data_IF_218454866880
#
_entry.id   IF_218454866880
#
_cell.length_a   1.000
_cell.length_b   1.000
_cell.length_c   1.000
_cell.angle_alpha   90.00
_cell.angle_beta   90.00
_cell.angle_gamma   90.00
#
_symmetry.space_group_name_H-M   'P 1'
#
loop_
_entity.id
_entity.type
_entity.pdbx_description
1 polymer ?
#
# COMPACT_ATOMS: atom_id res chain seq x y z
N UNK A 1 23.64 9.39 -22.86
CA UNK A 1 23.51 9.78 -24.32
C UNK A 1 24.61 9.90 -25.16
N UNK A 2 25.59 10.68 -24.81
CA UNK A 2 26.93 11.01 -25.54
C UNK A 2 27.83 9.75 -25.41
N UNK A 3 27.86 9.03 -24.17
CA UNK A 3 28.87 8.42 -24.52
C UNK A 3 28.43 6.87 -25.27
N UNK A 4 27.04 6.31 -24.83
CA UNK A 4 26.68 5.74 -25.70
C UNK A 4 26.99 5.58 -27.38
N UNK A 5 26.92 7.26 -28.46
CA UNK A 5 27.29 7.39 -29.43
C UNK A 5 29.04 7.08 -29.54
N UNK A 6 29.72 8.04 -28.56
CA UNK A 6 30.93 7.40 -28.61
C UNK A 6 31.51 6.04 -28.52
N UNK A 7 30.99 5.18 -28.02
CA UNK A 7 30.97 3.82 -27.67
C UNK A 7 30.96 3.15 -29.28
N UNK A 8 30.08 3.24 -29.83
CA UNK A 8 30.07 3.08 -31.26
C UNK A 8 30.32 3.57 -32.36
N UNK A 9 30.61 5.16 -32.54
CA UNK A 9 31.58 5.51 -33.45
C UNK A 9 33.20 5.52 -33.66
N UNK A 10 33.68 5.14 -32.16
CA UNK A 10 35.01 5.50 -32.22
C UNK A 10 35.59 4.08 -33.02
N UNK A 11 34.96 2.91 -32.43
CA UNK A 11 35.67 1.63 -32.83
C UNK A 11 35.33 1.29 -34.80
N UNK A 12 34.60 2.22 -35.34
CA UNK A 12 33.95 2.21 -36.60
C UNK A 12 35.21 2.96 -37.67
N UNK A 13 35.26 3.81 -36.88
CA UNK A 13 36.01 5.09 -37.55
C UNK A 13 37.42 4.09 -37.58
N UNK A 14 37.75 4.00 -36.47
CA UNK A 14 39.00 3.28 -36.80
C UNK A 14 39.83 1.97 -37.48
N UNK A 15 38.58 1.40 -37.56
CA UNK A 15 38.41 0.09 -38.95
C UNK A 15 38.24 0.60 -39.69
N UNK A 16 37.29 1.57 -40.27
CA UNK A 16 37.63 2.27 -41.82
C UNK A 16 38.54 2.70 -42.00
N UNK A 17 39.57 3.34 -41.29
CA UNK A 17 41.06 3.84 -41.38
C UNK A 17 41.80 2.67 -41.79
N UNK A 18 42.28 1.92 -41.00
CA UNK A 18 43.54 1.19 -41.01
C UNK A 18 43.34 0.19 -42.57
N UNK A 19 42.12 0.51 -43.26
CA UNK A 19 42.03 -0.18 -44.26
C UNK A 19 42.16 0.10 -45.92
N UNK A 20 42.87 1.63 -45.65
CA UNK A 20 42.65 2.62 -47.05
C UNK A 20 44.15 2.84 -47.98
N UNK A 21 45.05 1.85 -47.29
CA UNK A 21 46.16 1.86 -48.14
C UNK A 21 47.27 1.23 -47.91
N UNK A 22 47.42 -0.17 -48.76
CA UNK A 22 49.00 -0.83 -48.75
C UNK A 22 48.71 -1.43 -50.02
N UNK A 23 49.45 -1.64 -51.13
CA UNK A 23 49.26 -2.39 -52.72
C UNK A 23 49.60 -3.60 -52.30
N UNK A 24 48.40 -4.41 -52.30
CA UNK A 24 48.30 -5.56 -51.65
C UNK A 24 49.05 -6.70 -52.70
N UNK A 25 49.85 -6.26 -53.65
CA UNK A 25 49.91 -7.50 -54.36
C UNK A 25 51.61 -8.35 -54.09
N UNK A 26 52.42 -7.47 -54.32
CA UNK A 26 53.92 -7.40 -53.77
C UNK A 26 54.50 -7.93 -52.61
N UNK A 27 53.67 -7.41 -51.12
CA UNK A 27 53.88 -7.34 -49.65
C UNK A 27 52.96 -9.15 -49.41
N UNK A 28 51.93 -9.28 -49.99
CA UNK A 28 51.17 -10.33 -49.93
C UNK A 28 51.72 -12.06 -50.28
N UNK A 29 52.66 -11.88 -50.79
CA UNK A 29 53.46 -13.21 -51.26
C UNK A 29 54.81 -13.13 -50.97
N UNK A 30 55.42 -12.53 -50.43
CA UNK A 30 56.25 -12.39 -49.54
C UNK A 30 56.00 -12.97 -48.26
N UNK A 31 55.19 -12.49 -48.09
CA UNK A 31 54.51 -12.90 -46.66
C UNK A 31 54.06 -14.46 -46.74
N UNK A 32 53.31 -14.78 -47.62
CA UNK A 32 52.34 -16.23 -47.73
C UNK A 32 53.93 -17.21 -48.35
N UNK A 33 55.31 -16.77 -48.91
CA UNK A 33 56.29 -18.05 -49.41
C UNK A 33 56.88 -18.36 -47.70
N UNK A 34 57.12 -16.80 -46.79
CA UNK A 34 57.74 -16.97 -45.91
C UNK A 34 56.37 -17.28 -44.54
N UNK A 35 55.36 -17.46 -44.75
CA UNK A 35 54.55 -18.17 -43.84
C UNK A 35 54.38 -20.09 -44.17
N UNK A 36 54.58 -20.05 -45.39
CA UNK A 36 54.63 -21.39 -46.01
C UNK A 36 55.67 -22.19 -45.30
N UNK A 37 56.92 -21.65 -45.74
CA UNK A 37 58.25 -22.03 -45.09
C UNK A 37 58.29 -22.27 -43.77
N UNK A 38 57.49 -21.45 -42.94
CA UNK A 38 58.05 -21.39 -41.67
C UNK A 38 56.70 -22.75 -40.90
N UNK A 39 55.73 -22.97 -41.65
CA UNK A 39 55.02 -24.22 -41.42
C UNK A 39 55.55 -25.03 -41.57
N UNK A 40 56.50 -25.60 -43.06
CA UNK A 40 57.42 -26.38 -43.43
C UNK A 40 58.02 -26.83 -42.32
N UNK A 41 58.59 -25.71 -41.84
CA UNK A 41 60.14 -25.93 -40.75
C UNK A 41 59.51 -26.58 -39.53
N UNK A 42 58.52 -26.27 -39.07
CA UNK A 42 57.86 -26.65 -38.04
C UNK A 42 57.22 -28.21 -38.17
N UNK A 43 56.73 -28.47 -39.34
CA UNK A 43 56.29 -30.06 -39.39
C UNK A 43 57.47 -30.91 -39.49
N UNK A 44 58.09 -30.46 -39.96
CA UNK A 44 59.85 -30.92 -40.25
C UNK A 44 60.24 -31.16 -38.82
N UNK A 45 60.18 -30.00 -38.10
CA UNK A 45 60.62 -30.35 -36.53
C UNK A 45 60.00 -31.51 -35.73
N UNK A 46 58.38 -31.14 -36.18
CA UNK A 46 57.60 -32.40 -35.69
C UNK A 46 57.86 -33.86 -35.73
N UNK A 47 58.40 -33.91 -36.87
CA UNK A 47 58.68 -35.88 -37.71
C UNK A 47 59.84 -35.86 -36.86
N UNK A 48 60.80 -34.79 -37.10
CA UNK A 48 61.90 -35.44 -36.78
C UNK A 48 62.58 -36.15 -34.82
N UNK A 49 61.32 -34.85 -34.08
CA UNK A 49 61.07 -35.05 -32.50
C UNK A 49 60.12 -36.64 -32.40
N UNK A 50 59.19 -37.10 -33.50
CA UNK A 50 58.70 -37.96 -33.55
C UNK A 50 59.54 -39.46 -33.84
N UNK A 51 60.58 -39.35 -34.75
CA UNK A 51 61.61 -40.34 -35.06
C UNK A 51 62.39 -40.50 -33.60
N UNK A 52 62.73 -39.25 -33.24
CA UNK A 52 63.12 -39.33 -31.89
C UNK A 52 62.83 -40.20 -30.21
N UNK A 53 61.66 -39.88 -30.56
CA UNK A 53 60.47 -40.89 -29.66
C UNK A 53 60.25 -42.09 -30.05
N UNK A 54 60.71 -42.59 -31.06
CA UNK A 54 60.26 -43.86 -31.76
C UNK A 54 58.96 -44.09 -31.93
N UNK A 55 58.02 -42.96 -32.45
CA UNK A 55 56.60 -43.29 -32.75
C UNK A 55 56.67 -43.17 -34.41
N UNK A 56 57.96 -42.95 -34.60
CA UNK A 56 57.79 -43.38 -36.36
C UNK A 56 59.46 -43.97 -36.38
N UNK A 57 59.13 -44.71 -37.51
CA UNK A 57 60.47 -45.90 -37.94
C UNK A 57 60.95 -44.73 -39.07
N UNK A 58 62.11 -44.89 -39.04
CA UNK A 58 63.32 -44.64 -40.17
C UNK A 58 62.58 -44.19 -41.91
N UNK A 59 62.37 -45.43 -41.85
CA UNK A 59 61.49 -45.40 -43.65
C UNK A 59 60.42 -44.42 -43.68
N UNK A 60 59.13 -44.21 -42.53
CA UNK A 60 58.09 -43.92 -42.54
C UNK A 60 58.80 -42.20 -42.22
N UNK A 61 59.23 -42.20 -41.44
CA UNK A 61 59.90 -40.68 -41.51
C UNK A 61 60.62 -40.27 -43.16
N UNK A 62 61.26 -40.94 -43.44
CA UNK A 62 61.99 -40.19 -44.71
C UNK A 62 60.54 -40.14 -45.95
N UNK A 63 59.88 -41.05 -45.51
CA UNK A 63 58.74 -41.05 -46.73
C UNK A 63 57.77 -39.46 -46.52
N UNK A 64 58.12 -39.57 -45.31
CA UNK A 64 56.91 -38.14 -45.06
C UNK A 64 57.11 -37.40 -45.06
N UNK A 65 58.84 -37.01 -45.09
CA UNK A 65 59.81 -35.96 -45.05
C UNK A 65 59.65 -35.76 -47.01
N UNK A 66 60.06 -36.61 -47.90
CA UNK A 66 59.76 -36.18 -48.99
C UNK A 66 57.98 -35.98 -49.36
N UNK A 67 57.48 -36.39 -49.04
CA UNK A 67 56.11 -35.79 -49.56
C UNK A 67 56.01 -34.32 -49.33
N UNK A 68 56.06 -33.88 -47.93
CA UNK A 68 56.06 -32.51 -47.06
C UNK A 68 56.75 -31.67 -47.82
N UNK A 69 58.11 -31.93 -48.62
CA UNK A 69 58.91 -30.99 -49.55
C UNK A 69 58.37 -31.63 -50.86
N UNK A 70 57.80 -31.78 -51.28
CA UNK A 70 56.99 -32.18 -52.90
C UNK A 70 55.85 -31.12 -52.60
N UNK A 71 54.86 -31.03 -51.81
CA UNK A 71 53.98 -30.21 -51.82
C UNK A 71 54.89 -28.96 -51.52
N UNK A 72 55.75 -28.44 -50.91
CA UNK A 72 56.41 -27.52 -50.38
C UNK A 72 56.85 -26.73 -51.75
N UNK A 73 57.40 -27.63 -53.15
CA UNK A 73 58.17 -27.86 -54.12
C UNK A 73 56.42 -27.08 -55.41
N UNK A 74 55.72 -27.38 -55.26
CA UNK A 74 54.56 -27.45 -55.24
C UNK A 74 53.46 -26.50 -55.41
N UNK A 75 53.31 -26.33 -54.06
CA UNK A 75 53.00 -24.81 -54.23
C UNK A 75 53.57 -23.79 -54.30
N UNK A 76 55.17 -23.58 -54.82
CA UNK A 76 55.79 -22.66 -55.13
C UNK A 76 55.93 -22.73 -57.08
N UNK A 77 55.66 -24.08 -57.43
CA UNK A 77 55.58 -24.18 -58.78
C UNK A 77 54.26 -23.34 -59.52
N UNK A 78 52.98 -23.69 -58.72
CA UNK A 78 51.73 -23.53 -58.78
C UNK A 78 51.42 -21.74 -59.09
N UNK A 79 52.56 -21.09 -58.65
CA UNK A 79 52.74 -19.18 -58.20
C UNK A 79 53.17 -19.30 -60.00
N UNK A 80 54.48 -19.69 -60.15
CA UNK A 80 55.07 -19.48 -61.37
C UNK A 80 54.61 -19.92 -62.54
N UNK A 81 53.86 -20.46 -63.09
CA UNK A 81 52.91 -20.73 -63.95
C UNK A 81 51.49 -19.49 -64.08
N UNK A 82 51.36 -19.32 -62.53
CA UNK A 82 50.26 -17.90 -62.64
C UNK A 82 50.71 -16.57 -63.05
N UNK A 83 51.62 -16.52 -63.09
CA UNK A 83 52.32 -14.96 -63.45
C UNK A 83 52.76 -14.86 -64.92
N UNK A 84 52.52 -16.02 -65.59
CA UNK A 84 53.02 -16.09 -67.22
C UNK A 84 51.80 -15.72 -67.98
N UNK A 85 50.76 -14.96 -67.24
CA UNK A 85 49.40 -15.13 -68.42
C UNK A 85 48.77 -13.63 -68.03
N UNK A 86 49.51 -12.40 -67.73
CA UNK A 86 48.69 -11.16 -67.45
C UNK A 86 49.37 -10.48 -68.26
N UNK A 87 49.07 -9.45 -69.28
CA UNK A 87 49.13 -8.39 -69.57
C UNK A 87 48.94 -7.29 -69.22
N UNK A 88 49.59 -6.25 -68.97
CA UNK A 88 49.71 -4.88 -67.54
C UNK A 88 48.52 -3.85 -68.62
N UNK A 89 47.56 -3.37 -67.35
CA UNK A 89 46.84 -2.60 -67.52
C UNK A 89 47.14 -1.69 -68.67
N UNK A 90 46.04 -0.62 -68.85
CA UNK A 90 45.89 1.11 -68.89
C UNK A 90 44.85 1.06 -67.85
N UNK A 91 45.26 2.18 -67.00
CA UNK A 91 44.42 3.20 -66.01
C UNK A 91 43.68 4.06 -67.03
N UNK A 92 42.39 3.94 -66.16
CA UNK A 92 41.44 5.14 -65.79
C UNK A 92 40.53 5.46 -64.77
N UNK A 93 41.54 5.80 -63.67
CA UNK A 93 40.31 5.77 -62.53
C UNK A 93 39.45 6.53 -63.02
N UNK A 94 37.93 5.90 -62.13
CA UNK A 94 36.78 6.29 -61.93
C UNK A 94 36.64 5.81 -60.80
N UNK A 95 36.57 6.89 -59.26
CA UNK A 95 35.86 7.12 -58.13
C UNK A 95 34.52 6.95 -58.66
N UNK A 96 33.16 5.75 -58.05
CA UNK A 96 32.10 5.31 -57.99
C UNK A 96 31.88 5.11 -56.66
N UNK A 97 31.37 6.03 -55.52
CA UNK A 97 30.59 6.27 -54.64
C UNK A 97 29.40 5.86 -54.42
N UNK A 98 29.60 3.47 -54.14
CA UNK A 98 28.57 3.51 -54.08
C UNK A 98 28.81 1.45 -53.40
N UNK A 99 29.76 1.75 -52.48
CA UNK A 99 29.97 1.05 -51.59
C UNK A 99 29.69 0.92 -50.08
N UNK A 100 28.43 1.63 -50.23
CA UNK A 100 27.52 2.03 -49.14
C UNK A 100 26.38 1.27 -48.83
N UNK A 101 25.83 1.01 -49.63
CA UNK A 101 24.61 0.38 -50.01
C UNK A 101 24.69 -1.17 -49.83
N UNK A 102 25.57 -2.28 -49.16
CA UNK A 102 25.09 -3.78 -49.23
C UNK A 102 23.97 -4.00 -47.92
N UNK A 103 23.16 -4.46 -48.02
CA UNK A 103 21.94 -4.78 -47.25
C UNK A 103 22.38 -5.65 -46.02
N UNK A 104 23.96 -6.32 -45.89
CA UNK A 104 24.46 -6.55 -43.94
C UNK A 104 24.82 -5.25 -43.72
N UNK A 105 24.86 -4.00 -44.21
CA UNK A 105 25.46 -2.80 -43.26
C UNK A 105 24.23 -2.01 -43.02
N UNK A 106 23.10 -2.14 -44.13
CA UNK A 106 22.20 -1.09 -44.03
C UNK A 106 21.01 -1.85 -42.58
N UNK A 107 21.01 -3.17 -42.65
CA UNK A 107 20.47 -3.40 -40.66
C UNK A 107 20.94 -3.00 -40.13
N UNK A 108 22.43 -3.02 -39.26
CA UNK A 108 22.18 -2.41 -38.14
C UNK A 108 22.49 -1.14 -38.01
N UNK A 109 22.63 -0.40 -39.20
CA UNK A 109 22.16 0.88 -38.87
C UNK A 109 20.37 1.37 -39.10
N UNK A 110 20.25 0.45 -39.96
CA UNK A 110 18.58 0.66 -39.20
C UNK A 110 18.02 0.66 -37.66
N UNK A 111 18.60 -0.59 -37.45
CA UNK A 111 18.71 -0.98 -36.27
C UNK A 111 19.25 0.21 -35.27
N UNK A 112 20.26 0.49 -35.00
CA UNK A 112 20.51 1.88 -34.10
C UNK A 112 19.77 2.61 -34.64
N UNK A 113 19.13 3.50 -36.13
CA UNK A 113 18.08 4.70 -36.00
C UNK A 113 17.59 4.16 -35.11
N UNK A 114 16.81 3.14 -35.57
CA UNK A 114 15.01 3.18 -34.93
C UNK A 114 15.08 2.34 -33.38
N UNK A 115 16.33 1.98 -32.54
CA UNK A 115 16.24 1.80 -31.67
C UNK A 115 15.98 2.86 -30.50
N UNK A 116 16.13 4.39 -30.75
CA UNK A 116 15.46 5.82 -30.52
C UNK A 116 13.99 5.76 -30.11
N UNK A 117 13.78 5.66 -31.70
CA UNK A 117 12.15 6.08 -31.46
C UNK A 117 11.23 5.19 -31.10
N UNK A 118 11.51 4.00 -31.03
CA UNK A 118 10.96 2.96 -30.60
C UNK A 118 10.59 2.57 -28.94
N UNK A 119 12.15 2.72 -28.46
CA UNK A 119 12.46 2.70 -27.18
C UNK A 119 11.41 4.15 -26.17
N UNK A 120 11.71 4.65 -27.08
CA UNK A 120 10.44 6.41 -26.84
C UNK A 120 8.97 6.05 -26.76
N UNK A 121 8.44 4.81 -27.89
CA UNK A 121 7.21 5.05 -28.27
C UNK A 121 6.77 3.86 -26.85
N UNK A 122 8.01 2.79 -26.83
CA UNK A 122 7.26 1.95 -25.83
C UNK A 122 7.42 2.07 -24.26
N UNK A 123 8.55 3.32 -24.46
CA UNK A 123 8.20 4.19 -22.93
C UNK A 123 7.02 4.77 -22.83
N UNK A 124 6.61 5.28 -23.61
CA UNK A 124 4.90 6.01 -23.47
C UNK A 124 3.76 5.11 -23.80
N UNK A 125 4.20 4.05 -23.96
CA UNK A 125 3.16 2.44 -23.66
C UNK A 125 3.22 2.34 -22.23
N UNK A 126 4.32 1.72 -21.98
CA UNK A 126 4.51 1.33 -20.72
C UNK A 126 5.38 2.25 -19.41
N UNK A 127 5.65 3.63 -19.68
CA UNK A 127 6.04 4.20 -19.25
C UNK A 127 4.75 4.84 -17.63
N UNK A 128 5.03 4.86 -16.83
CA UNK A 128 4.38 5.27 -15.23
C UNK A 128 4.98 6.97 -14.91
N UNK A 129 5.48 7.57 -15.89
CA UNK A 129 5.31 9.30 -15.69
C UNK A 129 4.55 10.09 -15.50
N UNK A 130 3.41 9.59 -15.70
CA UNK A 130 1.67 10.28 -15.22
C UNK A 130 1.82 9.35 -14.37
N UNK A 131 2.05 8.60 -13.50
CA UNK A 131 1.42 7.72 -12.52
C UNK A 131 2.48 8.53 -11.21
N UNK A 132 3.56 8.87 -11.49
CA UNK A 132 4.61 9.09 -10.85
C UNK A 132 4.18 10.65 -10.46
N UNK A 133 3.75 11.68 -11.25
CA UNK A 133 3.05 13.15 -11.21
C UNK A 133 2.19 12.75 -10.31
N UNK A 134 1.07 11.51 -10.50
CA UNK A 134 -0.35 11.55 -9.57
C UNK A 134 0.31 11.41 -7.94
N UNK A 135 1.00 10.15 -7.96
CA UNK A 135 1.94 10.03 -6.66
C UNK A 135 2.75 11.16 -5.68
N UNK A 136 3.23 12.27 -6.76
CA UNK A 136 3.91 13.54 -5.98
C UNK A 136 2.79 14.52 -6.02
N UNK A 137 1.64 14.25 -6.57
CA UNK A 137 0.55 15.33 -6.07
C UNK A 137 -0.03 14.78 -4.97
N UNK A 138 -0.28 13.72 -4.74
CA UNK A 138 -0.67 13.10 -3.53
C UNK A 138 0.53 12.85 -1.86
N UNK A 139 1.87 13.19 -2.50
CA UNK A 139 3.13 13.28 -1.06
C UNK A 139 2.81 14.14 -0.88
N UNK A 140 2.90 15.40 -1.75
CA UNK A 140 2.55 17.07 -1.24
C UNK A 140 1.48 17.19 -0.38
N UNK A 141 0.05 17.10 -0.84
CA UNK A 141 -1.15 16.92 -0.50
C UNK A 141 -0.95 16.17 0.82
N UNK A 142 -0.38 15.12 1.11
CA UNK A 142 -0.13 14.33 2.35
C UNK A 142 0.53 15.28 3.14
N UNK A 143 2.00 15.89 2.72
CA UNK A 143 2.79 16.64 3.88
C UNK A 143 2.61 17.88 3.68
N UNK A 144 1.68 18.77 3.06
CA UNK A 144 1.51 19.88 2.82
C UNK A 144 0.90 20.34 4.59
N UNK A 145 1.60 21.70 4.57
CA UNK A 145 1.25 22.05 6.56
C UNK A 145 0.54 23.16 6.38
N UNK A 146 -0.35 23.41 5.59
CA UNK A 146 -1.29 24.43 5.43
C UNK A 146 -0.62 25.36 4.71
N UNK A 147 0.19 25.32 3.60
CA UNK A 147 0.95 27.05 3.09
C UNK A 147 -0.50 27.18 2.18
N UNK A 148 -1.31 28.50 2.31
CA UNK A 148 -2.60 28.44 1.58
C UNK A 148 -2.06 28.74 0.16
N UNK A 149 -1.14 28.92 -0.61
CA UNK A 149 -0.87 29.20 -2.19
C UNK A 149 -0.50 27.67 -2.66
N UNK A 150 0.36 27.04 -1.85
CA UNK A 150 0.33 25.03 -2.27
C UNK A 150 -0.85 25.02 -2.34
N UNK A 151 -1.75 24.89 -1.26
CA UNK A 151 -2.96 24.31 -1.48
C UNK A 151 -3.92 24.95 -2.46
N UNK A 152 -3.78 25.89 -3.06
CA UNK A 152 -4.66 26.39 -4.11
C UNK A 152 -4.18 25.59 -5.20
N UNK A 153 -2.98 25.17 -5.53
CA UNK A 153 -2.23 24.57 -6.90
C UNK A 153 -2.56 23.27 -6.36
N UNK A 154 -2.60 22.61 -5.70
CA UNK A 154 -2.74 21.39 -4.90
C UNK A 154 -4.18 21.00 -5.60
N UNK A 155 -4.85 21.88 -5.32
CA UNK A 155 -6.95 21.91 -5.85
C UNK A 155 -6.82 21.60 -7.40
N UNK A 156 -6.23 22.37 -8.00
CA UNK A 156 -6.14 22.59 -9.20
C UNK A 156 -5.22 21.37 -9.81
N UNK A 157 -4.29 20.91 -9.34
CA UNK A 157 -3.92 19.79 -9.92
C UNK A 157 -4.76 18.50 -9.59
N UNK A 158 -5.00 18.49 -8.59
CA UNK A 158 -6.24 17.13 -7.86
C UNK A 158 -7.56 17.61 -8.85
N UNK A 159 -7.87 18.40 -9.18
CA UNK A 159 -9.34 18.84 -9.98
C UNK A 159 -8.42 18.07 -10.86
N UNK A 160 -7.45 17.83 -12.09
CA UNK A 160 -6.89 18.02 -12.99
C UNK A 160 -6.82 15.99 -13.18
N UNK A 161 -6.69 15.45 -11.95
CA UNK A 161 -6.43 14.08 -11.79
C UNK A 161 -8.11 13.80 -12.14
N UNK A 162 -9.13 14.24 -11.12
CA UNK A 162 -10.57 13.97 -11.40
C UNK A 162 -11.10 14.04 -12.53
N UNK A 163 -10.53 14.82 -13.55
CA UNK A 163 -11.16 15.34 -14.83
C UNK A 163 -10.74 14.14 -15.69
N UNK A 164 -9.83 13.47 -15.61
CA UNK A 164 -9.20 12.24 -15.91
C UNK A 164 -9.70 11.21 -15.86
N UNK A 165 -9.33 10.63 -14.38
CA UNK A 165 -9.89 9.51 -13.63
C UNK A 165 -10.85 9.83 -12.28
N UNK A 166 -12.06 10.15 -12.76
CA UNK A 166 -13.77 10.44 -12.10
C UNK A 166 -13.86 9.21 -11.00
N UNK A 167 -13.08 8.18 -11.03
CA UNK A 167 -13.40 6.97 -10.24
C UNK A 167 -11.96 7.09 -9.28
N UNK A 168 -10.98 7.94 -9.37
CA UNK A 168 -9.75 8.15 -8.47
C UNK A 168 -10.29 8.17 -7.20
N UNK A 169 -10.77 8.01 -5.81
CA UNK A 169 -11.79 7.99 -4.30
C UNK A 169 -10.26 8.67 -4.03
N UNK A 170 -9.26 8.20 -4.40
CA UNK A 170 -7.88 9.16 -3.60
C UNK A 170 -8.20 11.04 -3.54
N UNK A 171 -8.11 10.95 -4.95
CA UNK A 171 -8.01 11.79 -5.59
C UNK A 171 -9.33 13.14 -4.66
N UNK A 172 -10.66 12.46 -4.85
CA UNK A 172 -11.48 13.11 -4.07
C UNK A 172 -11.02 13.44 -2.77
N UNK A 173 -10.71 12.47 -1.78
CA UNK A 173 -10.32 12.16 -0.55
C UNK A 173 -9.33 13.56 -0.48
N UNK A 174 -8.41 13.73 -1.02
CA UNK A 174 -7.27 15.01 -0.62
C UNK A 174 -8.01 16.11 -1.22
N UNK A 175 -8.61 16.43 -2.96
CA UNK A 175 -9.36 17.79 -3.01
C UNK A 175 -10.13 17.95 -1.52
N UNK A 176 -10.70 17.33 -1.06
CA UNK A 176 -11.91 17.34 0.21
C UNK A 176 -11.17 17.94 1.62
N UNK A 177 -9.88 17.21 1.53
CA UNK A 177 -9.16 17.86 3.00
C UNK A 177 -8.50 18.88 3.16
N UNK A 178 -8.29 19.17 1.81
CA UNK A 178 -7.69 21.09 1.09
C UNK A 178 -8.77 21.86 1.12
N UNK A 179 -10.42 21.66 0.83
CA UNK A 179 -11.03 22.62 0.91
C UNK A 179 -12.07 23.04 2.21
N UNK A 180 -11.53 21.92 3.11
CA UNK A 180 -11.35 21.84 4.18
C UNK A 180 -10.69 23.02 4.88
N UNK A 181 -8.85 23.28 4.49
CA UNK A 181 -8.08 23.78 5.09
C UNK A 181 -8.62 25.33 4.33
N UNK A 182 -9.22 25.70 3.48
CA UNK A 182 -9.62 26.77 2.59
C UNK A 182 -11.10 27.51 2.91
N UNK A 183 -11.69 26.45 4.04
CA UNK A 183 -12.89 26.93 4.84
C UNK A 183 -14.68 26.60 4.21
N UNK A 184 -14.11 25.67 2.56
CA UNK A 184 -14.76 25.27 1.48
C UNK A 184 -15.84 23.64 2.31
N UNK A 185 -16.54 24.14 3.51
CA UNK A 185 -16.55 22.83 4.14
C UNK A 185 -17.72 22.12 3.24
N UNK A 186 -18.69 23.03 2.71
CA UNK A 186 -19.60 22.90 2.10
C UNK A 186 -19.74 21.96 0.92
N UNK A 187 -18.46 21.95 -0.02
CA UNK A 187 -17.59 21.69 -0.97
C UNK A 187 -16.93 20.40 -0.82
N UNK A 188 -16.34 20.13 0.91
CA UNK A 188 -15.62 19.54 1.39
C UNK A 188 -16.18 17.92 1.56
N UNK A 189 -17.64 18.20 2.02
CA UNK A 189 -18.54 17.22 2.58
C UNK A 189 -19.15 16.38 1.35
N UNK A 190 -18.70 17.04 0.22
CA UNK A 190 -19.74 16.10 -1.51
C UNK A 190 -18.43 15.99 -1.78
N UNK A 191 -16.86 16.20 -1.45
CA UNK A 191 -15.98 15.78 -2.41
C UNK A 191 -15.60 14.43 -1.14
N UNK A 192 -16.03 14.18 -0.20
CA UNK A 192 -15.69 13.49 0.77
C UNK A 192 -16.96 12.00 0.65
N UNK A 193 -18.08 12.61 0.43
CA UNK A 193 -19.07 11.59 -0.10
C UNK A 193 -18.67 11.05 -1.13
N UNK A 194 -18.46 11.49 -2.39
CA UNK A 194 -17.53 10.85 -3.58
C UNK A 194 -15.98 9.89 -3.34
N UNK A 195 -14.90 10.46 -2.36
CA UNK A 195 -14.64 9.34 -2.27
C UNK A 195 -15.08 8.03 -1.28
N UNK A 196 -15.64 8.09 -0.50
CA UNK A 196 -16.42 7.26 0.24
C UNK A 196 -17.00 6.68 -0.58
N UNK A 197 -17.26 6.84 -1.52
CA UNK A 197 -18.27 6.19 -2.36
C UNK A 197 -17.22 5.04 -3.20
N UNK A 198 -16.24 5.38 -3.41
CA UNK A 198 -15.10 5.08 -4.82
C UNK A 198 -14.13 4.39 -4.11
N UNK A 199 -13.62 4.41 -2.89
CA UNK A 199 -12.95 3.78 -1.79
C UNK A 199 -13.44 2.67 -1.97
N UNK A 200 -12.79 1.18 -1.75
CA UNK A 200 -13.22 -0.19 -2.13
C UNK A 200 -12.65 -0.94 -0.73
N UNK A 201 -11.82 -0.59 -0.47
CA UNK A 201 -11.30 -1.04 1.06
C UNK A 201 -11.89 -0.68 1.97
N UNK A 202 -12.38 -1.45 2.86
CA UNK A 202 -13.10 -1.18 3.63
C UNK A 202 -12.75 -0.67 5.44
N UNK A 203 -11.48 -0.68 5.74
CA UNK A 203 -11.00 -0.06 6.65
C UNK A 203 -10.47 1.24 5.73
N UNK A 204 -10.09 1.35 4.75
CA UNK A 204 -9.75 2.89 3.89
C UNK A 204 -11.13 3.79 4.08
N UNK A 205 -12.14 3.40 3.48
CA UNK A 205 -13.72 3.53 3.62
C UNK A 205 -14.27 3.90 4.98
N UNK A 206 -13.67 3.77 5.92
CA UNK A 206 -14.29 3.93 7.42
C UNK A 206 -13.55 5.63 7.94
N UNK A 207 -12.18 5.50 7.97
CA UNK A 207 -11.47 6.61 7.98
C UNK A 207 -11.82 7.96 7.08
N UNK A 208 -12.33 7.54 5.36
CA UNK A 208 -12.70 8.37 4.73
C UNK A 208 -13.96 8.81 5.31
N UNK A 209 -15.10 8.00 5.68
CA UNK A 209 -16.63 7.91 6.11
C UNK A 209 -16.44 8.96 7.39
N UNK A 210 -14.90 8.91 8.35
CA UNK A 210 -15.10 9.84 9.43
C UNK A 210 -14.75 11.10 9.04
N UNK A 211 -13.69 10.95 8.73
CA UNK A 211 -13.87 12.74 7.76
C UNK A 211 -15.17 13.04 7.16
N UNK A 212 -15.51 12.58 5.94
CA UNK A 212 -17.20 13.03 5.96
C UNK A 212 -17.65 12.95 6.83
N UNK A 213 -18.18 12.93 7.94
CA UNK A 213 -19.00 12.82 9.07
C UNK A 213 -18.84 14.30 9.40
N UNK A 214 -17.24 14.54 10.14
CA UNK A 214 -17.34 15.84 10.47
C UNK A 214 -16.82 16.70 9.79
N UNK A 215 -16.72 16.92 8.09
CA UNK A 215 -17.23 17.88 7.12
C UNK A 215 -18.69 18.20 7.28
N UNK A 216 -19.51 16.98 7.03
CA UNK A 216 -21.35 17.48 7.39
C UNK A 216 -21.37 17.68 8.08
N UNK A 217 -20.82 17.00 9.68
CA UNK A 217 -21.18 18.12 10.58
C UNK A 217 -21.15 19.52 10.60
N UNK A 218 -20.12 19.62 10.42
CA UNK A 218 -19.72 21.30 10.34
C UNK A 218 -20.32 21.95 9.70
N UNK A 219 -20.48 21.46 8.38
CA UNK A 219 -21.17 21.81 6.86
C UNK A 219 -22.78 22.35 7.39
N UNK A 220 -23.22 21.58 8.70
CA UNK A 220 -25.04 21.90 9.34
C UNK A 220 -24.80 22.59 10.29
N UNK A 221 -23.50 22.94 10.51
CA UNK A 221 -23.48 24.35 11.96
C UNK A 221 -23.03 23.62 12.95
N UNK A 222 -22.40 22.50 13.33
CA UNK A 222 -22.48 21.36 14.79
C UNK A 222 -23.67 21.28 14.94
N UNK A 223 -24.86 20.17 13.90
CA UNK A 223 -25.42 19.75 15.07
C UNK A 223 -25.55 18.18 13.55
N UNK A 224 -26.00 17.20 14.57
CA UNK A 224 -26.21 15.69 14.32
C UNK A 224 -27.55 15.91 13.39
N UNK A 225 -27.44 16.51 12.10
CA UNK A 225 -28.80 15.85 11.44
C UNK A 225 -28.67 14.17 11.18
N UNK A 226 -30.32 13.72 10.66
CA UNK A 226 -30.58 12.57 10.11
C UNK A 226 -29.45 12.14 9.26
N UNK A 227 -28.95 12.94 8.49
CA UNK A 227 -27.31 12.60 7.36
C UNK A 227 -26.33 12.65 7.97
N UNK A 228 -26.02 13.03 8.65
CA UNK A 228 -25.19 13.09 9.62
C UNK A 228 -24.89 11.46 10.92
N UNK A 229 -26.10 11.87 11.23
CA UNK A 229 -26.32 10.01 12.12
C UNK A 229 -25.66 9.27 11.34
N UNK A 230 -26.89 9.00 10.28
CA UNK A 230 -26.32 8.01 9.22
C UNK A 230 -24.89 7.81 8.45
N UNK A 231 -24.32 8.62 8.50
CA UNK A 231 -22.78 8.62 8.49
C UNK A 231 -22.02 8.09 9.29
N UNK A 232 -22.42 8.53 10.73
CA UNK A 232 -21.85 8.38 11.87
C UNK A 232 -22.07 6.66 12.32
N UNK A 233 -23.42 6.04 11.45
CA UNK A 233 -23.82 4.56 12.31
C UNK A 233 -23.04 3.45 10.69
N UNK A 234 -22.90 4.26 9.97
CA UNK A 234 -22.35 3.57 8.50
C UNK A 234 -20.70 3.83 9.21
N UNK A 235 -20.45 4.34 9.73
CA UNK A 235 -18.33 4.22 10.17
C UNK A 235 -18.72 3.69 11.04
N UNK A 236 -19.08 3.46 12.04
CA UNK A 236 -19.09 3.01 13.09
C UNK A 236 -19.25 1.03 12.93
N UNK A 237 -20.28 1.23 12.39
CA UNK A 237 -20.19 -0.60 11.73
C UNK A 237 -19.29 -0.68 10.97
N UNK A 238 -18.46 -0.15 10.41
CA UNK A 238 -17.39 -0.75 9.23
C UNK A 238 -16.27 -1.04 10.82
N UNK A 239 -15.91 0.64 11.28
CA UNK A 239 -14.97 0.41 12.33
C UNK A 239 -15.77 1.34 13.87
N UNK A 240 -15.72 0.46 14.81
CA UNK A 240 -16.38 1.32 16.26
C UNK A 240 -15.30 1.75 16.85
N UNK A 241 -14.21 1.79 16.77
CA UNK A 241 -13.21 2.49 16.91
C UNK A 241 -12.59 3.45 16.20
N UNK A 242 -13.28 4.27 15.25
CA UNK A 242 -12.47 5.04 14.31
C UNK A 242 -12.65 6.62 15.28
N UNK A 243 -11.06 7.31 14.88
CA UNK A 243 -11.02 8.35 15.84
C UNK A 243 -11.65 9.36 15.50
N UNK A 244 -12.09 9.59 14.06
CA UNK A 244 -12.51 10.61 13.80
C UNK A 244 -14.22 11.38 14.45
N UNK A 245 -14.96 10.08 14.28
CA UNK A 245 -16.47 9.98 14.94
C UNK A 245 -16.09 10.12 16.20
N UNK A 246 -15.22 8.96 16.97
CA UNK A 246 -15.51 9.46 18.32
C UNK A 246 -14.74 10.92 18.68
N UNK A 247 -14.24 11.65 18.11
CA UNK A 247 -14.11 13.27 18.45
C UNK A 247 -15.05 14.05 18.00
N UNK A 248 -15.37 13.77 17.05
CA UNK A 248 -16.77 14.20 16.54
C UNK A 248 -17.70 14.45 18.22
N UNK A 249 -18.87 12.98 18.31
CA UNK A 249 -19.47 12.66 19.17
C UNK A 249 -18.73 13.17 20.62
N UNK A 250 -17.76 13.04 20.85
CA UNK A 250 -17.21 13.28 22.66
C UNK A 250 -17.53 15.30 22.09
N UNK A 251 -17.30 15.88 21.03
CA UNK A 251 -17.53 17.24 20.98
C UNK A 251 -18.86 17.63 20.86
N UNK A 252 -19.64 17.24 20.30
CA UNK A 252 -21.37 17.09 19.76
C UNK A 252 -21.88 16.63 21.43
N UNK A 253 -21.01 16.07 22.10
CA UNK A 253 -21.48 15.36 23.66
C UNK A 253 -21.50 16.91 24.42
N UNK A 254 -20.30 17.37 24.50
CA UNK A 254 -19.51 18.34 25.55
C UNK A 254 -20.87 19.64 25.12
N UNK A 255 -20.87 19.77 23.68
CA UNK A 255 -21.70 21.48 23.36
C UNK A 255 -23.12 21.08 23.65
N UNK A 256 -23.51 19.67 23.68
CA UNK A 256 -24.97 19.73 24.19
C UNK A 256 -25.29 19.43 25.65
N UNK A 257 -24.58 19.91 26.62
CA UNK A 257 -23.93 19.47 27.78
C UNK A 257 -24.29 18.37 28.65
N UNK A 258 -24.00 17.51 27.61
CA UNK A 258 -24.30 16.04 28.28
C UNK A 258 -22.63 15.22 28.00
N UNK A 259 -22.40 15.90 29.34
CA UNK A 259 -20.78 15.68 29.72
C UNK A 259 -20.26 14.14 30.15
N UNK A 260 -21.47 13.87 30.40
CA UNK A 260 -20.60 12.02 30.77
C UNK A 260 -20.96 11.80 29.66
N UNK A 261 -21.87 11.80 28.70
CA UNK A 261 -21.28 11.14 27.03
C UNK A 261 -19.87 11.41 27.04
N UNK A 262 -19.70 13.00 26.64
CA UNK A 262 -18.30 13.45 26.29
C UNK A 262 -17.07 12.67 27.01
N UNK A 263 -17.48 12.51 27.95
CA UNK A 263 -16.10 11.84 29.06
C UNK A 263 -16.33 10.14 28.52
N UNK A 264 -17.30 9.39 27.96
CA UNK A 264 -16.95 8.10 27.46
C UNK A 264 -16.01 8.18 26.59
N UNK A 265 -16.76 9.07 25.19
CA UNK A 265 -15.87 9.17 23.95
C UNK A 265 -14.38 9.75 24.08
N UNK A 266 -13.92 10.55 24.79
CA UNK A 266 -12.52 10.86 25.42
C UNK A 266 -12.24 9.78 25.94
N UNK A 267 -12.36 9.26 26.98
CA UNK A 267 -11.61 8.13 27.78
C UNK A 267 -11.73 6.85 26.90
N UNK A 268 -12.27 6.86 25.61
CA UNK A 268 -12.21 5.42 24.72
C UNK A 268 -10.72 5.98 23.97
N UNK A 269 -10.85 7.91 23.30
CA UNK A 269 -9.94 8.32 22.72
C UNK A 269 -8.38 7.92 23.17
N UNK A 270 -8.49 8.38 24.96
CA UNK A 270 -7.01 8.16 25.08
C UNK A 270 -6.63 7.03 25.48
N UNK A 271 -7.81 5.59 26.01
CA UNK A 271 -7.07 4.43 25.60
C UNK A 271 -6.37 3.74 24.40
N UNK A 272 -6.76 4.83 22.94
CA UNK A 272 -5.81 4.59 21.91
C UNK A 272 -4.86 4.49 22.15
N UNK A 273 -4.18 5.62 22.91
CA UNK A 273 -2.42 5.61 23.33
C UNK A 273 -2.07 6.86 22.04
N UNK A 274 -2.99 7.65 21.84
CA UNK A 274 -2.65 8.81 21.52
C UNK A 274 -1.37 9.95 21.63
N UNK A 275 -1.32 10.24 20.81
CA UNK A 275 0.32 11.58 20.38
C UNK A 275 0.46 12.36 21.61
N UNK A 276 1.76 12.81 22.16
CA UNK A 276 1.91 13.52 23.21
C UNK A 276 1.21 14.44 23.89
N UNK A 277 0.54 15.44 22.32
CA UNK A 277 -0.16 16.80 22.49
C UNK A 277 -1.69 16.31 22.74
N UNK A 278 -2.28 15.39 21.59
CA UNK A 278 -3.34 14.80 21.77
C UNK A 278 -3.86 14.41 23.07
N UNK A 279 -3.22 13.78 23.85
CA UNK A 279 -3.08 13.29 25.29
C UNK A 279 -3.77 14.32 26.21
N UNK A 280 -2.63 15.22 25.99
CA UNK A 280 -3.03 16.32 26.95
C UNK A 280 -3.82 17.23 26.76
N UNK A 281 -4.21 17.41 25.33
CA UNK A 281 -5.57 17.72 24.87
C UNK A 281 -6.84 17.47 25.53
N UNK A 282 -6.97 15.69 25.45
CA UNK A 282 -8.24 14.91 25.95
C UNK A 282 -8.45 15.24 27.45
N UNK A 283 -6.73 15.01 28.31
CA UNK A 283 -6.81 14.87 29.85
C UNK A 283 -7.36 16.64 30.12
N UNK A 284 -6.83 17.80 29.52
CA UNK A 284 -7.67 19.17 29.85
C UNK A 284 -9.12 18.82 29.26
N UNK A 285 -9.76 18.27 28.54
CA UNK A 285 -11.29 18.65 27.90
C UNK A 285 -11.69 17.71 28.67
N UNK A 286 -11.40 16.19 29.68
CA UNK A 286 -11.98 15.43 30.60
C UNK A 286 -11.73 16.07 32.06
N UNK A 287 -11.09 16.41 32.34
CA UNK A 287 -11.08 17.60 33.15
C UNK A 287 -11.81 18.77 33.34
N UNK A 288 -12.32 19.19 32.29
CA UNK A 288 -13.06 20.08 32.26
C UNK A 288 -14.65 20.19 32.31
N UNK A 289 -14.92 18.82 31.51
CA UNK A 289 -16.37 18.00 31.38
C UNK A 289 -16.96 17.64 32.96
N UNK A 290 -15.69 17.13 33.69
CA UNK A 290 -15.86 16.43 35.20
C UNK A 290 -16.04 17.53 36.12
N UNK A 291 -15.46 18.68 35.82
CA UNK A 291 -15.47 20.13 37.07
C UNK A 291 -16.79 20.82 36.34
N UNK A 292 -17.93 20.58 35.21
CA UNK A 292 -19.10 21.65 34.76
C UNK A 292 -20.02 20.15 35.26
N UNK A 293 -20.11 19.25 34.95
CA UNK A 293 -20.94 17.85 35.57
C UNK A 293 -21.24 18.22 37.42
N UNK A 294 -20.00 18.35 38.26
CA UNK A 294 -19.60 18.23 39.47
C UNK A 294 -20.90 19.99 40.03
N UNK A 295 -20.36 20.92 38.99
CA UNK A 295 -20.84 22.27 38.87
C UNK A 295 -22.68 22.15 39.01
N UNK A 296 -22.67 21.38 38.00
CA UNK A 296 -24.43 21.31 37.22
C UNK A 296 -25.03 20.18 38.35
N UNK A 297 -24.67 19.73 39.07
CA UNK A 297 -25.37 18.31 39.97
C UNK A 297 -25.53 17.25 39.50
N UNK A 298 -25.59 17.15 38.39
CA UNK A 298 -24.89 15.94 37.67
C UNK A 298 -24.37 14.68 38.08
N UNK A 299 -23.11 14.85 38.88
CA UNK A 299 -22.89 13.55 39.11
C UNK A 299 -23.80 13.32 40.33
N UNK A 300 -24.33 13.70 41.29
CA UNK A 300 -25.97 13.61 42.03
C UNK A 300 -27.07 13.12 41.65
N UNK A 301 -27.15 13.78 40.12
CA UNK A 301 -28.66 13.49 39.54
C UNK A 301 -28.21 11.45 39.15
N UNK A 302 -26.90 11.38 38.46
CA UNK A 302 -26.55 10.18 38.06
C UNK A 302 -26.26 9.16 39.35
N UNK A 303 -26.25 9.59 40.69
CA UNK A 303 -27.09 8.81 41.70
C UNK A 303 -28.06 8.60 42.58
N UNK A 304 -28.94 9.29 41.65
CA UNK A 304 -30.45 9.79 42.09
C UNK A 304 -31.87 8.65 41.10
N UNK A 305 -31.13 8.71 39.83
CA UNK A 305 -31.58 8.35 38.51
C UNK A 305 -32.45 6.73 38.82
N UNK A 306 -32.91 6.65 37.80
CA UNK A 306 -32.99 4.95 37.80
C UNK A 306 -32.19 3.70 38.28
N UNK A 307 -32.87 3.20 39.25
CA UNK A 307 -32.01 2.03 39.82
C UNK A 307 -32.54 0.59 38.94
N UNK A 308 -31.63 -0.28 38.58
CA UNK A 308 -32.20 -1.77 38.60
C UNK A 308 -31.18 -2.58 39.46
N UNK A 309 -32.04 -3.04 40.28
CA UNK A 309 -31.11 -4.22 41.30
C UNK A 309 -31.47 -5.87 41.12
N UNK A 310 -30.74 -6.11 40.36
CA UNK A 310 -30.45 -7.20 39.58
C UNK A 310 -29.82 -8.76 40.60
N UNK A 311 -31.04 -9.69 41.01
CA UNK A 311 -30.25 -10.89 41.56
C UNK A 311 -29.99 -11.80 40.58
N UNK A 312 -28.84 -12.00 41.17
CA UNK A 312 -28.19 -13.03 39.45
C UNK A 312 -27.40 -14.00 40.02
N UNK A 313 -27.78 -14.90 39.44
CA UNK A 313 -27.04 -17.05 39.98
C UNK A 313 -26.85 -17.39 38.74
N UNK A 314 -26.33 -18.24 39.08
CA UNK A 314 -25.87 -19.12 37.70
C UNK A 314 -26.18 -20.43 38.04
N UNK A 315 -26.94 -21.08 37.14
CA UNK A 315 -27.40 -22.58 36.98
C UNK A 315 -26.50 -23.40 37.73
N UNK A 316 -26.29 -24.31 38.68
CA UNK A 316 -25.45 -25.34 39.40
C UNK A 316 -24.79 -26.22 38.31
N UNK A 317 -25.78 -26.47 37.27
CA UNK A 317 -25.22 -27.75 36.80
C UNK A 317 -24.19 -27.03 35.29
N UNK A 318 -23.71 -26.00 35.45
CA UNK A 318 -22.67 -24.79 34.87
C UNK A 318 -21.21 -25.30 35.39
N UNK A 319 -20.53 -26.16 34.95
CA UNK A 319 -19.50 -25.94 35.53
C UNK A 319 -18.55 -24.82 34.83
N UNK A 320 -18.34 -24.01 35.27
CA UNK A 320 -17.30 -23.02 34.78
C UNK A 320 -16.56 -22.71 35.91
N UNK A 321 -14.95 -22.10 35.32
CA UNK A 321 -14.16 -21.44 36.16
C UNK A 321 -14.79 -20.26 37.11
N UNK A 322 -14.37 -19.85 37.91
CA UNK A 322 -14.66 -18.81 38.82
C UNK A 322 -14.47 -17.80 38.58
N UNK A 323 -13.09 -17.63 37.72
CA UNK A 323 -12.48 -16.32 37.00
C UNK A 323 -13.28 -15.64 36.06
N UNK A 324 -14.50 -17.20 35.49
CA UNK A 324 -14.84 -16.98 34.13
C UNK A 324 -15.74 -15.07 33.96
N UNK A 325 -15.47 -14.45 32.88
CA UNK A 325 -16.15 -13.18 33.26
C UNK A 325 -17.77 -13.25 33.08
N UNK A 326 -18.42 -12.15 33.46
CA UNK A 326 -20.10 -12.22 33.81
C UNK A 326 -20.46 -10.79 33.50
N UNK A 327 -20.72 -10.46 32.18
CA UNK A 327 -21.52 -9.17 31.88
C UNK A 327 -22.78 -8.65 32.02
N UNK A 328 -23.42 -7.95 33.02
CA UNK A 328 -24.54 -7.91 33.33
C UNK A 328 -24.82 -6.48 32.52
N UNK A 329 -26.09 -6.41 31.44
CA UNK A 329 -25.75 -4.75 30.87
C UNK A 329 -27.57 -4.25 30.78
N UNK A 330 -27.99 -3.40 30.80
CA UNK A 330 -29.52 -2.98 30.38
C UNK A 330 -29.43 -1.99 28.78
N UNK A 331 -30.19 -2.95 28.11
CA UNK A 331 -29.86 -2.28 26.44
C UNK A 331 -31.58 -1.81 26.21
N UNK A 332 -31.73 -0.87 25.87
CA UNK A 332 -33.47 -0.82 25.28
C UNK A 332 -33.00 -1.46 23.59
N UNK A 333 -34.31 -2.32 23.17
CA UNK A 333 -34.11 -3.31 22.14
C UNK A 333 -34.46 -2.43 20.88
N UNK A 334 -35.10 -1.47 20.65
CA UNK A 334 -35.56 -0.30 20.16
C UNK A 334 -34.00 0.91 19.49
N UNK A 335 -33.06 0.55 20.29
CA UNK A 335 -31.90 1.68 19.91
C UNK A 335 -30.77 0.85 19.91
N UNK A 336 -30.13 0.60 18.66
CA UNK A 336 -28.99 0.44 18.10
C UNK A 336 -27.41 0.79 18.68
N UNK A 337 -27.06 0.39 19.20
CA UNK A 337 -25.71 0.64 20.08
C UNK A 337 -25.16 0.06 21.03
N UNK A 338 -24.37 0.73 21.67
CA UNK A 338 -23.99 0.25 23.37
C UNK A 338 -25.02 0.00 24.27
N UNK A 339 -24.63 -0.83 25.21
CA UNK A 339 -26.09 -0.63 26.28
C UNK A 339 -25.87 0.42 27.00
N UNK A 340 -26.97 0.99 27.67
CA UNK A 340 -27.12 1.81 28.49
C UNK A 340 -26.97 1.99 30.18
N UNK A 341 -26.41 0.70 30.39
CA UNK A 341 -25.49 0.99 31.51
C UNK A 341 -24.57 -0.79 31.81
N UNK A 342 -23.93 -0.80 32.25
CA UNK A 342 -23.03 -2.06 32.36
C UNK A 342 -22.31 -2.23 33.72
N UNK A 343 -22.41 -3.77 33.94
CA UNK A 343 -21.25 -4.24 35.13
C UNK A 343 -20.80 -5.10 34.92
N UNK A 344 -19.08 -5.83 35.13
CA UNK A 344 -18.46 -6.54 34.83
C UNK A 344 -18.38 -7.55 36.19
N UNK A 345 -18.75 -9.29 36.32
CA UNK A 345 -18.76 -9.51 37.64
C UNK A 345 -17.74 -10.60 37.00
N UNK A 346 -17.26 -12.05 38.22
CA UNK A 346 -16.66 -13.33 37.84
C UNK A 346 -17.98 -14.45 38.20
N UNK A 347 -17.68 -15.13 37.66
CA UNK A 347 -18.46 -16.70 37.84
C UNK A 347 -18.52 -16.88 39.74
N UNK A 348 -17.26 -16.91 39.78
CA UNK A 348 -16.81 -17.23 41.28
C UNK A 348 -17.79 -16.13 42.35
N UNK A 349 -18.48 -14.99 41.85
CA UNK A 349 -18.85 -13.74 42.28
C UNK A 349 -20.45 -14.12 42.91
N UNK A 350 -21.21 -15.01 42.05
CA UNK A 350 -22.09 -15.74 42.26
C UNK A 350 -22.44 -16.66 43.10
N UNK A 351 -24.02 -16.64 43.42
CA UNK A 351 -24.85 -15.81 43.61
C UNK A 351 -24.33 -14.17 44.30
N UNK A 352 -24.95 -13.52 43.54
CA UNK A 352 -24.92 -11.96 43.76
C UNK A 352 -25.88 -10.64 43.66
N UNK A 353 -26.51 -10.17 44.38
CA UNK A 353 -26.81 -9.01 43.80
C UNK A 353 -26.58 -7.27 43.18
N UNK A 354 -26.76 -7.32 42.03
CA UNK A 354 -25.69 -6.30 41.00
C UNK A 354 -27.07 -5.18 40.86
N UNK A 355 -26.49 -3.86 41.58
CA UNK A 355 -26.93 -2.40 41.21
C UNK A 355 -26.68 -2.12 39.84
N UNK A 356 -27.62 -1.63 39.06
CA UNK A 356 -27.03 -0.79 37.46
C UNK A 356 -27.50 0.47 37.83
N UNK A 357 -27.21 1.65 37.60
CA UNK A 357 -27.20 2.86 37.09
C UNK A 357 -27.09 4.01 36.36
N UNK A 358 -26.96 5.58 36.55
CA UNK A 358 -27.00 5.95 35.20
C UNK A 358 -25.61 6.23 35.46
N UNK A 359 -24.80 5.69 36.62
CA UNK A 359 -23.27 5.83 36.28
C UNK A 359 -22.61 5.39 36.27
N UNK A 360 -23.00 4.15 35.92
CA UNK A 360 -22.56 2.47 34.97
C UNK A 360 -22.81 2.81 33.81
N UNK A 361 -23.04 4.08 32.98
CA UNK A 361 -22.98 4.29 31.63
C UNK A 361 -21.86 3.88 31.04
N UNK A 362 -22.09 2.87 29.67
CA UNK A 362 -20.64 2.93 28.77
C UNK A 362 -21.01 3.40 27.15
N UNK A 363 -21.83 4.13 26.84
CA UNK A 363 -22.34 5.23 26.35
C UNK A 363 -23.03 6.34 26.70
N UNK A 364 -23.20 7.32 25.43
CA UNK A 364 -23.36 8.65 25.69
C UNK A 364 -24.95 8.81 26.00
N UNK A 365 -25.21 7.68 26.70
CA UNK A 365 -26.87 7.25 26.91
C UNK A 365 -26.87 6.66 28.18
N UNK A 366 -27.47 6.64 28.92
CA UNK A 366 -27.91 5.96 30.63
C UNK A 366 -29.11 5.33 30.47
N UNK A 367 -29.38 5.06 31.65
CA UNK A 367 -31.24 4.43 31.80
C UNK A 367 -31.93 5.83 31.69
N UNK A 368 -31.82 6.58 32.74
CA UNK A 368 -32.46 7.59 32.58
C UNK A 368 -32.98 7.88 31.17
N UNK A 369 -32.38 7.59 29.88
CA UNK A 369 -32.61 8.40 28.12
C UNK A 369 -33.58 7.23 27.76
N UNK A 370 -34.05 5.97 28.86
CA UNK A 370 -34.82 4.75 28.26
C UNK A 370 -36.14 5.19 28.66
N UNK A 371 -37.62 4.86 28.97
CA UNK A 371 -38.64 4.40 29.22
C UNK A 371 -38.50 2.88 29.68
N UNK A 372 -38.35 1.96 28.83
CA UNK A 372 -37.75 0.66 28.79
C UNK A 372 -36.56 0.24 28.28
N UNK A 373 -36.08 -0.95 29.65
CA UNK A 373 -34.67 -1.93 29.28
C UNK A 373 -35.04 -3.34 29.49
N UNK A 374 -34.05 -3.54 28.54
CA UNK A 374 -33.88 -5.30 28.58
C UNK A 374 -32.61 -5.53 29.61
N UNK A 375 -32.80 -6.39 30.71
CA UNK A 375 -31.55 -6.76 31.03
C UNK A 375 -30.64 -7.85 31.07
N UNK A 376 -29.61 -8.47 30.37
CA UNK A 376 -28.50 -9.40 29.80
C UNK A 376 -27.56 -9.63 30.91
N UNK A 377 -27.54 -10.89 31.12
CA UNK A 377 -26.28 -10.97 31.82
C UNK A 377 -25.65 -12.41 31.12
N UNK A 378 -24.08 -11.97 30.80
CA UNK A 378 -23.71 -12.92 29.94
C UNK A 378 -22.35 -13.67 30.33
N UNK A 379 -22.50 -15.09 30.86
CA UNK A 379 -21.06 -15.78 31.05
C UNK A 379 -20.21 -15.36 29.68
N UNK A 380 -18.84 -14.91 29.52
CA UNK A 380 -18.13 -14.73 28.44
C UNK A 380 -17.22 -15.96 28.58
N UNK A 381 -17.06 -17.09 27.59
CA UNK A 381 -16.11 -17.85 27.68
C UNK A 381 -14.85 -17.03 27.19
N UNK A 382 -14.62 -16.46 26.21
CA UNK A 382 -13.77 -15.76 25.21
C UNK A 382 -13.27 -14.16 26.31
N UNK A 383 -13.84 -14.20 27.55
CA UNK A 383 -13.65 -12.84 28.21
C UNK A 383 -13.96 -11.47 27.54
N UNK A 384 -14.44 -11.68 26.41
CA UNK A 384 -15.12 -10.52 25.58
C UNK A 384 -16.28 -9.64 26.03
N UNK A 385 -17.23 -8.64 26.17
CA UNK A 385 -18.10 -8.06 25.70
C UNK A 385 -19.39 -8.62 24.98
N UNK A 386 -18.20 -8.62 23.80
CA UNK A 386 -19.62 -9.18 23.16
C UNK A 386 -19.65 -10.59 23.04
N UNK A 387 -21.09 -10.99 22.92
CA UNK A 387 -21.81 -12.51 22.84
C UNK A 387 -21.41 -13.14 21.72
N UNK A 388 -20.94 -14.52 22.41
CA UNK A 388 -20.17 -15.22 21.35
C UNK A 388 -21.04 -16.68 21.12
N UNK A 389 -20.94 -17.68 20.03
CA UNK A 389 -21.46 -18.94 20.27
C UNK A 389 -21.01 -20.12 21.19
N UNK A 390 -21.47 -20.65 22.25
CA UNK A 390 -21.41 -21.26 23.26
C UNK A 390 -20.97 -20.03 24.57
N UNK A 391 -21.38 -18.99 24.30
CA UNK A 391 -21.40 -18.32 25.87
C UNK A 391 -22.70 -18.75 26.50
N UNK A 392 -22.70 -18.19 27.82
CA UNK A 392 -24.44 -18.53 28.34
C UNK A 392 -25.00 -17.54 28.68
N UNK A 393 -26.38 -17.38 28.76
CA UNK A 393 -26.99 -15.91 29.00
C UNK A 393 -28.31 -16.20 29.71
N UNK A 394 -28.41 -15.15 30.30
CA UNK A 394 -29.84 -14.99 30.86
C UNK A 394 -30.24 -13.42 30.25
N UNK A 395 -31.89 -13.30 30.06
CA UNK A 395 -32.26 -12.17 29.45
C UNK A 395 -33.75 -11.87 30.11
N UNK A 396 -33.86 -10.81 30.86
CA UNK A 396 -35.50 -10.24 31.57
C UNK A 396 -36.18 -10.33 30.43
N UNK A 397 -37.17 -10.42 30.53
CA UNK A 397 -38.15 -9.47 29.94
C UNK A 397 -38.34 -7.79 29.79
N UNK A 398 -38.79 -7.33 29.04
CA UNK A 398 -38.70 -5.48 28.86
C UNK A 398 -39.63 -5.31 30.23
N UNK A 399 -38.65 -4.22 31.19
CA UNK A 399 -38.89 -3.62 32.19
C UNK A 399 -39.16 -2.07 31.95
N UNK A 400 -40.09 -1.27 32.21
CA UNK A 400 -40.45 0.66 32.47
C UNK A 400 -39.74 0.51 33.46
N UNK A 401 -38.48 1.59 33.32
CA UNK A 401 -37.82 2.35 33.89
C UNK A 401 -38.55 3.32 34.80
N UNK A 402 -38.17 3.69 36.22
CA UNK A 402 -38.73 4.65 37.58
C UNK A 402 -38.08 5.17 37.91
N UNK A 403 -37.85 6.67 38.21
CA UNK A 403 -36.72 7.09 38.66
C UNK A 403 -37.28 6.87 40.60
N UNK A 404 -38.80 6.67 41.38
CA UNK A 404 -38.82 6.43 42.63
C UNK A 404 -38.12 5.41 43.24
N UNK A 405 -38.32 3.92 42.71
CA UNK A 405 -37.97 3.08 43.17
C UNK A 405 -37.41 1.74 42.62
N UNK A 406 -35.55 1.69 42.88
CA UNK A 406 -35.27 0.26 42.46
C UNK A 406 -35.87 -0.25 41.53
N UNK A 407 -36.24 -0.93 40.66
CA UNK A 407 -37.07 -1.84 39.58
C UNK A 407 -35.86 -3.17 40.44
N UNK A 408 -36.47 -4.39 40.85
CA UNK A 408 -36.05 -5.31 41.55
C UNK A 408 -35.97 -6.48 40.36
N UNK A 409 -35.18 -7.55 40.11
CA UNK A 409 -35.27 -8.69 39.01
C UNK A 409 -34.48 -9.52 39.20
N UNK A 410 -34.71 -10.86 38.86
CA UNK A 410 -34.14 -12.41 39.31
C UNK A 410 -33.69 -12.96 38.20
N UNK A 411 -32.32 -13.12 37.74
CA UNK A 411 -31.84 -13.43 36.66
C UNK A 411 -31.39 -14.83 37.31
N UNK A 412 -31.54 -16.35 36.47
CA UNK A 412 -30.29 -16.94 36.67
C UNK A 412 -29.76 -17.17 35.32
N UNK A 413 -28.81 -17.58 35.15
CA UNK A 413 -27.83 -18.03 33.70
C UNK A 413 -27.57 -18.97 33.34
N UNK A 414 -28.72 -19.13 31.60
CA UNK A 414 -28.89 -20.94 31.98
C UNK A 414 -29.07 -21.40 30.38
N UNK A 415 -29.41 -20.19 29.63
CA UNK A 415 -29.17 -20.38 28.05
C UNK A 415 -27.98 -20.59 27.39
N UNK A 416 -27.58 -21.57 26.38
CA UNK A 416 -26.26 -21.17 25.56
C UNK A 416 -26.56 -20.37 24.38
N UNK A 417 -26.13 -19.95 24.33
CA UNK A 417 -26.03 -18.83 22.59
C UNK A 417 -25.82 -19.58 21.55
N UNK A 418 -26.16 -20.11 20.87
CA UNK A 418 -25.78 -21.02 19.56
C UNK A 418 -24.79 -20.40 18.80
#
# INVERSE_FOLDING_TARGET
MLLAVLFVAVPVIRFARQHQGIDADAASQHYRDSANLMIFEERLAELDAELATGALDADQHQALKAELQRTLLADIKTEEAATASREPAQSAAKLTSSALLTPSRLIPILCVVLILPVSFYLYGLWGFERDLQVADVFERSRDNQGDPEELRDLVFELGAIIEEDRENGWAWYYLARHLISLGQVQEAARAFERAAGLIENTQDRAIVLGQYAQAAYIASGQQITQEVQAIIDQTQRLNPAEQSVLQLLGADAFINENYQGALTYWQQLLGMSPRAEDRQFLQEMIAEAQQRMAANGESAALADGPRLEISLSLNPDLDLAPDTRVFVSARNLQAAGPPLAAKVLTAGDLPAIVTLSDADAVGPFNLSSAQEVTVVATVSLSGSADVQSGDFQARSATLPLTDEEPVRLQLQITDPVP
#
